data_IF_407163975690
#
_entry.id   IF_407163975690
#
_cell.length_a   1.000
_cell.length_b   1.000
_cell.length_c   1.000
_cell.angle_alpha   90.00
_cell.angle_beta   90.00
_cell.angle_gamma   90.00
#
_symmetry.space_group_name_H-M   'P 1'
#
loop_
_entity.id
_entity.type
_entity.pdbx_description
1 polymer ?
#
# COMPACT_ATOMS: atom_id res chain seq x y z
N UNK A 1 -7.14 -2.86 -11.68
CA UNK A 1 -8.07 -3.01 -10.53
C UNK A 1 -8.57 -3.94 -10.56
N UNK A 2 -9.07 -4.81 -9.36
CA UNK A 2 -10.03 -5.76 -9.23
C UNK A 2 -10.58 -5.37 -7.97
N UNK A 3 -12.14 -5.83 -8.54
CA UNK A 3 -13.20 -6.56 -7.71
C UNK A 3 -12.57 -8.06 -7.22
N UNK A 4 -12.86 -8.58 -5.71
CA UNK A 4 -12.42 -9.68 -5.54
C UNK A 4 -10.62 -9.43 -6.10
N UNK A 5 -9.80 -9.53 -4.95
CA UNK A 5 -8.24 -9.37 -5.30
C UNK A 5 -7.69 -10.29 -4.86
N UNK A 6 -6.95 -10.90 -5.54
CA UNK A 6 -5.92 -12.64 -5.13
C UNK A 6 -5.01 -12.07 -4.14
N UNK A 7 -4.76 -10.34 -3.76
CA UNK A 7 -4.43 -10.08 -2.77
C UNK A 7 -4.56 -10.65 -1.31
N UNK A 8 -3.87 -11.40 -0.46
CA UNK A 8 -5.10 -12.09 0.83
C UNK A 8 -4.88 -10.91 1.77
N UNK A 9 -4.10 -9.91 2.22
CA UNK A 9 -4.58 -9.53 2.78
C UNK A 9 -5.87 -7.72 2.53
N UNK A 10 -6.29 -7.98 1.42
CA UNK A 10 -7.53 -6.88 1.12
C UNK A 10 -8.11 -7.78 0.41
N UNK A 11 -9.52 -6.67 0.36
CA UNK A 11 -11.10 -7.42 -0.44
C UNK A 11 -10.49 -7.24 -1.74
N UNK A 12 -10.09 -6.14 -2.37
CA UNK A 12 -10.39 -4.98 -3.45
C UNK A 12 -8.97 -4.77 -3.70
N UNK A 13 -8.82 -4.19 -4.84
CA UNK A 13 -7.41 -2.82 -5.14
C UNK A 13 -7.92 -1.66 -6.06
N UNK A 14 -7.60 -0.99 -5.82
CA UNK A 14 -7.75 0.73 -6.43
C UNK A 14 -6.63 1.12 -6.55
N UNK A 15 -6.90 1.82 -7.86
CA UNK A 15 -5.56 2.46 -8.62
C UNK A 15 -6.06 3.77 -9.49
N UNK A 16 -6.02 5.01 -9.18
CA UNK A 16 -6.81 5.88 -9.72
C UNK A 16 -5.75 6.09 -11.04
N UNK A 17 -4.65 6.02 -10.71
CA UNK A 17 -3.43 5.61 -12.17
C UNK A 17 -2.69 4.66 -12.19
N UNK A 18 -2.08 4.34 -13.04
CA UNK A 18 -1.16 3.90 -13.49
C UNK A 18 0.66 4.14 -13.49
N UNK A 19 1.33 4.19 -13.38
CA UNK A 19 3.04 4.94 -13.03
C UNK A 19 3.24 5.14 -11.77
N UNK A 20 4.60 4.89 -11.85
CA UNK A 20 5.19 5.63 -10.71
C UNK A 20 6.25 6.08 -10.45
N UNK A 21 7.56 6.39 -9.83
CA UNK A 21 8.81 6.57 -9.49
C UNK A 21 9.34 5.74 -8.59
N UNK A 22 10.65 5.05 -9.19
CA UNK A 22 11.20 4.41 -8.54
C UNK A 22 11.88 5.22 -6.70
N UNK A 23 11.99 4.98 -5.76
CA UNK A 23 12.62 5.53 -4.50
C UNK A 23 13.56 4.98 -3.95
N UNK A 24 13.59 3.44 -3.71
CA UNK A 24 14.76 2.66 -3.00
C UNK A 24 14.77 1.32 -3.27
N UNK A 25 15.80 0.72 -3.31
CA UNK A 25 16.08 -0.75 -3.79
C UNK A 25 15.07 -1.47 -3.89
N UNK A 26 13.46 -1.75 -2.92
CA UNK A 26 12.42 -2.38 -2.91
C UNK A 26 11.37 -2.23 -4.20
N UNK A 27 11.74 -1.29 -5.07
CA UNK A 27 11.62 -0.61 -6.53
C UNK A 27 12.30 -1.57 -7.43
N UNK A 28 13.62 -2.34 -7.13
CA UNK A 28 14.54 -2.93 -8.46
C UNK A 28 13.77 -3.93 -9.47
N UNK A 29 12.89 -4.78 -9.07
CA UNK A 29 12.27 -6.01 -9.04
C UNK A 29 10.47 -5.49 -9.14
N UNK A 30 9.93 -4.54 -9.62
CA UNK A 30 9.20 -4.01 -9.22
C UNK A 30 7.76 -4.47 -10.35
N UNK A 31 7.13 -5.71 -9.64
CA UNK A 31 5.89 -5.81 -10.61
C UNK A 31 5.21 -5.13 -10.87
N UNK A 32 4.80 -4.17 -10.48
CA UNK A 32 4.03 -2.69 -11.37
C UNK A 32 4.34 -2.52 -12.61
N UNK A 33 6.16 -2.07 -12.46
CA UNK A 33 6.48 -1.87 -13.94
C UNK A 33 6.40 -3.01 -14.77
N UNK A 34 7.20 -4.04 -14.44
CA UNK A 34 6.77 -5.19 -14.96
C UNK A 34 5.06 -5.31 -15.85
N UNK A 35 4.31 -5.28 -15.20
CA UNK A 35 3.02 -5.25 -15.78
C UNK A 35 2.54 -3.92 -16.78
N UNK A 36 3.36 -2.64 -16.33
CA UNK A 36 2.51 -1.75 -17.05
C UNK A 36 3.30 -1.75 -18.18
N UNK A 37 4.59 -2.63 -18.05
CA UNK A 37 5.33 -2.48 -19.69
C UNK A 37 4.80 -3.54 -21.02
N UNK A 38 4.05 -4.23 -20.11
CA UNK A 38 3.15 -5.39 -20.89
C UNK A 38 1.92 -4.96 -22.10
N UNK A 39 1.18 -3.76 -20.97
CA UNK A 39 0.39 -2.81 -21.77
C UNK A 39 0.35 -1.49 -22.51
N UNK A 40 2.13 -1.50 -22.12
CA UNK A 40 2.53 -0.19 -22.95
C UNK A 40 2.78 1.08 -22.24
N UNK A 41 2.18 0.77 -20.91
CA UNK A 41 2.40 1.90 -20.43
C UNK A 41 3.66 2.28 -19.62
N UNK A 42 3.76 3.67 -20.13
CA UNK A 42 5.56 4.44 -19.82
C UNK A 42 5.16 4.29 -18.30
N UNK A 43 6.37 4.03 -17.37
CA UNK A 43 7.06 4.03 -16.38
C UNK A 43 8.09 5.10 -16.16
N UNK A 44 8.14 5.42 -14.59
CA UNK A 44 9.24 6.69 -14.57
C UNK A 44 9.05 7.85 -14.29
N UNK A 45 10.33 8.38 -14.07
CA UNK A 45 10.12 10.24 -13.63
C UNK A 45 9.63 10.63 -14.58
N UNK A 46 9.73 10.82 -15.69
CA UNK A 46 9.44 11.68 -16.99
C UNK A 46 7.85 11.07 -17.78
N UNK A 47 7.45 10.11 -17.24
CA UNK A 47 6.52 8.80 -17.62
C UNK A 47 5.46 9.93 -17.08
N UNK A 48 4.12 10.48 -17.85
CA UNK A 48 2.79 10.87 -17.66
C UNK A 48 2.17 9.73 -16.85
N UNK A 49 0.92 9.85 -16.23
CA UNK A 49 0.30 8.60 -15.15
C UNK A 49 -0.97 8.74 -15.71
N UNK A 50 -1.05 7.03 -16.64
CA UNK A 50 -1.98 6.84 -17.40
C UNK A 50 -3.56 6.32 -16.01
N UNK A 51 -4.73 7.85 -16.30
CA UNK A 51 -5.97 7.34 -15.75
C UNK A 51 -6.12 6.37 -16.24
N UNK A 52 -6.91 5.51 -15.07
CA UNK A 52 -7.57 4.19 -14.86
C UNK A 52 -9.32 4.43 -14.96
N UNK A 53 -9.41 4.17 -16.22
CA UNK A 53 -10.78 4.58 -16.79
C UNK A 53 -12.33 3.46 -16.10
N UNK A 54 -12.82 4.37 -15.37
CA UNK A 54 -14.19 3.91 -14.34
C UNK A 54 -13.97 3.47 -12.88
N UNK A 55 -12.64 4.09 -12.47
CA UNK A 55 -12.11 3.69 -11.31
C UNK A 55 -13.48 4.15 -10.09
N UNK A 56 -13.72 5.03 -10.61
CA UNK A 56 -15.25 5.78 -9.58
C UNK A 56 -15.88 4.70 -9.71
N UNK A 57 -16.92 4.48 -10.57
CA UNK A 57 -17.82 3.43 -10.46
C UNK A 57 -17.53 2.09 -9.79
N UNK A 58 -16.44 1.71 -10.11
CA UNK A 58 -16.12 0.51 -9.30
C UNK A 58 -15.69 0.84 -7.92
N UNK A 59 -15.34 2.16 -7.19
CA UNK A 59 -15.22 2.45 -6.34
C UNK A 59 -16.54 2.46 -5.37
N UNK A 60 -17.27 2.78 -5.94
CA UNK A 60 -18.88 2.89 -5.78
C UNK A 60 -19.59 1.19 -5.97
N UNK A 61 -19.18 0.82 -6.54
CA UNK A 61 -19.32 -1.13 -6.31
C UNK A 61 -19.20 -1.56 -5.96
N UNK A 62 -17.82 -1.05 -5.09
CA UNK A 62 -16.84 -2.04 -3.99
C UNK A 62 -17.75 -1.84 -2.61
N UNK A 63 -17.87 -0.37 -2.41
CA UNK A 63 -18.97 0.19 -1.27
C UNK A 63 -20.15 -0.63 -1.14
N UNK A 64 -21.09 -0.29 -2.26
CA UNK A 64 -22.19 -1.08 -2.55
C UNK A 64 -21.94 -2.68 -2.31
N UNK A 65 -21.48 -3.65 -2.51
CA UNK A 65 -20.99 -4.90 -2.17
C UNK A 65 -20.72 -4.61 -0.57
N UNK A 66 -20.03 -3.87 -0.40
CA UNK A 66 -19.64 -4.26 1.35
C UNK A 66 -20.96 -3.53 2.32
N UNK A 67 -21.48 -2.83 1.97
CA UNK A 67 -22.75 -2.24 2.38
C UNK A 67 -23.64 -3.60 2.54
N UNK A 68 -24.44 -3.75 0.91
CA UNK A 68 -25.14 -5.20 1.03
C UNK A 68 -24.87 -6.71 1.79
N UNK A 69 -23.08 -6.89 2.13
CA UNK A 69 -23.08 -7.50 2.47
C UNK A 69 -23.06 -7.35 4.92
N UNK A 70 -22.92 -6.37 4.83
CA UNK A 70 -23.19 -5.74 6.16
C UNK A 70 -21.64 -5.54 6.73
N UNK A 71 -20.89 -6.00 5.74
CA UNK A 71 -19.52 -6.03 5.98
C UNK A 71 -18.08 -4.78 5.76
N UNK A 72 -17.41 -4.79 6.33
CA UNK A 72 -16.12 -3.31 5.93
C UNK A 72 -14.71 -4.20 5.17
N UNK A 73 -14.74 -3.71 4.05
CA UNK A 73 -14.42 -4.18 2.51
C UNK A 73 -12.94 -3.31 2.65
N UNK A 74 -11.67 -4.22 2.83
CA UNK A 74 -10.64 -3.50 2.55
C UNK A 74 -10.15 -3.12 1.03
N UNK A 75 -9.73 -2.19 0.98
CA UNK A 75 -9.17 -1.43 -0.52
C UNK A 75 -8.07 -1.03 -0.44
N UNK A 76 -6.60 -1.83 -0.88
CA UNK A 76 -5.73 -1.02 -1.18
C UNK A 76 -5.58 -0.71 -2.11
N UNK A 77 -5.27 0.61 -1.66
CA UNK A 77 -4.99 1.63 -2.85
C UNK A 77 -3.07 1.75 -3.30
N UNK A 78 -2.78 1.64 -4.35
CA UNK A 78 -1.87 1.79 -4.66
C UNK A 78 -1.05 0.56 -5.24
N UNK A 79 -1.43 -0.64 -5.91
CA UNK A 79 -0.99 -1.57 -6.39
C UNK A 79 0.05 -1.39 -7.87
N UNK A 80 -0.49 -0.45 -8.37
CA UNK A 80 0.31 0.19 -9.83
C UNK A 80 0.89 1.89 -9.72
N UNK A 81 0.69 2.24 -8.41
CA UNK A 81 0.50 3.72 -8.29
C UNK A 81 0.96 4.09 -7.20
N UNK A 82 1.71 5.41 -6.81
CA UNK A 82 2.25 5.37 -5.06
C UNK A 82 1.03 6.50 -4.73
N UNK A 83 0.12 6.49 -4.01
CA UNK A 83 -0.72 7.78 -4.16
C UNK A 83 -0.22 9.30 -3.44
N UNK A 84 0.93 8.97 -3.01
CA UNK A 84 1.24 10.21 -2.12
C UNK A 84 3.16 10.84 -3.02
N UNK A 85 2.98 10.01 -4.42
CA UNK A 85 3.76 10.76 -4.93
C UNK A 85 3.26 12.39 -5.88
N UNK A 86 4.33 12.98 -5.45
CA UNK A 86 4.30 14.22 -6.13
C UNK A 86 3.32 14.92 -7.25
N UNK A 87 2.46 15.53 -7.51
CA UNK A 87 1.90 15.75 -8.64
C UNK A 87 2.32 15.29 -10.25
N UNK A 88 1.83 14.68 -10.71
CA UNK A 88 2.46 14.41 -11.95
C UNK A 88 1.53 14.78 -13.76
N UNK A 89 1.48 14.41 -14.31
CA UNK A 89 0.53 14.94 -15.34
C UNK A 89 -0.17 13.34 -15.92
N UNK A 90 -1.44 13.58 -16.33
CA UNK A 90 -2.18 12.76 -16.74
C UNK A 90 -2.48 12.91 -17.72
N UNK A 91 -2.81 11.49 -18.65
CA UNK A 91 -2.44 10.67 -19.97
C UNK A 91 -4.13 9.27 -19.95
N UNK A 92 -5.53 9.83 -21.03
CA UNK A 92 -6.35 8.94 -20.65
C UNK A 92 -5.50 7.70 -21.36
N UNK A 93 -6.45 7.01 -21.86
CA UNK A 93 -6.15 5.06 -22.96
C UNK A 93 -5.48 5.49 -23.93
N UNK A 94 -5.89 6.52 -24.75
CA UNK A 94 -5.48 7.21 -25.55
C UNK A 94 -4.26 7.74 -25.64
N UNK A 95 -3.33 8.62 -24.69
CA UNK A 95 -2.08 8.97 -24.27
C UNK A 95 -2.60 10.17 -25.12
N UNK A 96 -3.46 10.87 -24.49
CA UNK A 96 -4.19 12.15 -24.90
C UNK A 96 -3.68 12.88 -23.11
N UNK A 97 -2.92 14.67 -23.52
CA UNK A 97 -2.82 14.77 -22.03
C UNK A 97 -4.13 15.39 -21.42
N UNK A 98 -4.40 14.81 -20.19
CA UNK A 98 -5.48 15.77 -19.52
C UNK A 98 -5.46 17.11 -18.64
N UNK A 99 -6.38 17.65 -18.87
CA UNK A 99 -6.44 19.16 -18.12
C UNK A 99 -6.40 19.09 -17.01
N UNK A 100 -5.92 17.90 -16.20
CA UNK A 100 -5.41 17.87 -14.65
C UNK A 100 -4.43 17.02 -14.05
N UNK A 101 -3.89 17.08 -13.26
CA UNK A 101 -2.60 16.02 -12.85
C UNK A 101 -3.08 14.85 -11.74
N UNK A 102 -1.96 13.92 -11.31
CA UNK A 102 -2.57 13.08 -10.10
C UNK A 102 -2.94 13.82 -9.08
N UNK A 103 -2.48 15.15 -8.55
CA UNK A 103 -2.91 15.58 -7.38
C UNK A 103 -4.66 15.98 -7.28
N UNK A 104 -4.70 16.51 -8.46
CA UNK A 104 -6.42 16.61 -8.65
C UNK A 104 -7.12 15.29 -8.57
N UNK A 105 -7.04 14.36 -9.30
CA UNK A 105 -7.47 12.72 -8.85
C UNK A 105 -7.35 12.22 -7.51
N UNK A 106 -5.99 12.29 -6.83
CA UNK A 106 -6.01 11.95 -5.11
C UNK A 106 -6.59 12.97 -4.43
N UNK A 107 -7.00 14.19 -4.80
CA UNK A 107 -8.03 15.41 -3.49
C UNK A 107 -9.39 14.77 -4.29
N UNK A 108 -9.92 14.62 -5.30
CA UNK A 108 -11.14 13.85 -5.60
C UNK A 108 -11.22 12.71 -4.97
N UNK A 109 -10.06 12.13 -4.86
CA UNK A 109 -10.81 10.40 -3.64
C UNK A 109 -10.75 10.68 -2.39
N UNK A 110 -9.89 11.12 -1.82
CA UNK A 110 -10.04 12.10 -0.29
C UNK A 110 -10.96 12.28 -0.29
N UNK A 111 -11.80 13.44 -0.73
CA UNK A 111 -12.57 14.42 -0.91
C UNK A 111 -13.96 13.96 -1.08
N UNK A 112 -13.88 13.43 -2.39
CA UNK A 112 -15.67 12.69 -2.33
C UNK A 112 -16.11 11.42 -2.13
N UNK A 113 -14.82 10.53 -2.48
CA UNK A 113 -14.88 8.88 -2.44
C UNK A 113 -14.95 8.41 -0.90
N UNK A 114 -13.75 8.93 -0.49
CA UNK A 114 -13.35 7.85 0.93
C UNK A 114 -14.28 8.56 1.98
N UNK A 115 -15.73 9.90 1.98
CA UNK A 115 -16.62 9.95 3.12
C UNK A 115 -17.89 9.83 2.56
N UNK A 116 -17.95 9.00 1.43
CA UNK A 116 -18.99 8.45 1.06
C UNK A 116 -19.01 6.90 1.19
N UNK A 117 -17.78 6.25 1.61
CA UNK A 117 -17.57 4.66 1.40
C UNK A 117 -17.37 4.23 2.84
N UNK A 118 -18.28 3.89 3.88
CA UNK A 118 -18.41 4.00 4.81
C UNK A 118 -17.79 2.61 5.39
N UNK A 119 -18.35 1.71 4.02
CA UNK A 119 -18.01 0.04 4.40
C UNK A 119 -16.47 -0.18 3.52
N UNK A 120 -16.08 0.50 3.30
CA UNK A 120 -14.93 0.16 3.23
C UNK A 120 -13.81 1.07 3.82
N UNK A 121 -12.96 -0.32 4.19
CA UNK A 121 -11.30 0.69 5.05
C UNK A 121 -10.49 0.58 3.89
N UNK A 122 -9.75 1.88 3.06
CA UNK A 122 -8.48 2.36 2.51
C UNK A 122 -7.60 2.22 3.40
N UNK A 123 -6.39 1.12 2.55
CA UNK A 123 -5.15 0.77 2.89
C UNK A 123 -4.47 1.65 1.97
N UNK A 124 -3.95 3.05 2.18
CA UNK A 124 -3.45 3.89 1.49
C UNK A 124 -1.81 3.79 1.88
N UNK A 125 -1.17 2.94 1.00
CA UNK A 125 -0.18 2.57 0.88
C UNK A 125 1.56 2.90 0.18
N UNK A 126 2.37 3.46 0.91
CA UNK A 126 3.46 4.59 -0.13
C UNK A 126 4.62 4.28 0.14
N UNK A 127 5.86 4.47 -0.81
CA UNK A 127 7.09 4.51 -0.12
C UNK A 127 7.72 5.84 -0.10
N UNK A 128 6.88 6.85 0.08
CA UNK A 128 6.83 8.20 0.27
C UNK A 128 6.17 8.77 1.82
N UNK A 129 6.40 8.12 3.00
CA UNK A 129 5.88 8.36 4.44
C UNK A 129 5.94 10.34 4.48
N UNK A 130 7.11 11.18 4.47
CA UNK A 130 6.94 12.35 3.88
C UNK A 130 6.33 13.08 3.64
N UNK A 131 5.55 12.56 2.86
CA UNK A 131 4.93 13.49 1.51
C UNK A 131 3.23 13.31 2.32
N UNK A 132 3.02 12.28 3.19
CA UNK A 132 1.71 12.24 3.94
C UNK A 132 0.99 13.35 4.13
N UNK A 133 1.40 13.80 5.39
CA UNK A 133 1.10 15.41 5.80
C UNK A 133 1.06 16.82 5.01
N UNK A 134 1.68 16.35 3.88
CA UNK A 134 1.67 17.27 2.79
C UNK A 134 0.47 17.11 1.74
N UNK A 135 0.19 16.14 1.29
CA UNK A 135 -0.64 15.54 0.85
C UNK A 135 -2.33 15.33 0.87
N UNK A 136 -2.00 14.76 2.43
CA UNK A 136 -3.61 14.39 3.04
C UNK A 136 -4.88 16.13 2.94
N UNK A 137 -6.10 16.15 3.47
CA UNK A 137 -6.48 17.05 3.48
C UNK A 137 -6.72 17.88 5.04
N UNK A 138 -6.47 19.33 4.93
CA UNK A 138 -5.78 19.86 6.38
C UNK A 138 -6.40 19.25 7.21
N UNK A 139 -8.19 18.69 7.69
CA UNK A 139 -8.41 18.62 8.44
C UNK A 139 -7.98 17.15 9.10
N UNK A 140 -7.62 16.37 8.33
CA UNK A 140 -7.17 14.97 8.34
C UNK A 140 -5.78 15.03 9.35
N UNK A 141 -4.72 16.17 9.63
CA UNK A 141 -3.93 16.34 10.24
C UNK A 141 -4.35 15.99 11.62
N UNK A 142 -5.79 16.47 12.10
CA UNK A 142 -6.14 16.45 13.50
C UNK A 142 -7.57 15.32 13.82
N UNK A 143 -7.87 15.33 12.22
CA UNK A 143 -9.30 14.27 12.81
C UNK A 143 -9.01 13.41 11.35
N UNK A 144 -8.13 12.32 11.58
CA UNK A 144 -7.77 11.45 10.33
C UNK A 144 -9.54 10.75 9.55
N UNK A 145 -10.05 9.80 8.71
CA UNK A 145 -11.07 8.98 8.86
C UNK A 145 -10.90 8.07 9.31
N UNK A 146 -11.73 7.54 10.05
CA UNK A 146 -12.17 6.11 10.60
C UNK A 146 -12.04 4.62 9.17
N UNK A 147 -11.67 4.91 8.59
CA UNK A 147 -11.73 4.25 6.85
C UNK A 147 -10.60 4.40 6.26
N UNK A 148 -9.36 5.11 6.95
CA UNK A 148 -8.25 5.51 6.29
C UNK A 148 -7.00 4.78 7.19
N UNK A 149 -6.30 3.80 6.58
CA UNK A 149 -5.27 3.18 7.25
C UNK A 149 -3.98 3.66 6.16
N UNK A 150 -2.82 4.81 7.53
CA UNK A 150 -2.18 5.15 6.51
C UNK A 150 -0.63 3.98 6.70
N UNK A 151 -0.11 3.55 5.18
CA UNK A 151 0.95 2.65 5.36
C UNK A 151 2.11 3.02 4.60
N UNK A 152 3.27 1.81 4.82
CA UNK A 152 4.17 2.34 4.49
C UNK A 152 4.94 1.49 4.22
N UNK A 153 6.11 1.37 2.79
CA UNK A 153 6.93 -0.03 2.77
C UNK A 153 8.18 0.01 3.47
N UNK A 154 8.90 -0.90 3.97
CA UNK A 154 9.42 -0.90 4.59
C UNK A 154 10.37 -2.21 3.95
N UNK A 155 11.85 -1.88 3.77
CA UNK A 155 12.19 -3.64 3.04
C UNK A 155 14.08 -4.25 3.77
N UNK A 156 13.91 -3.06 4.73
CA UNK A 156 15.57 -3.14 5.36
C UNK A 156 15.23 -2.01 6.49
N UNK A 157 16.31 -2.66 7.28
CA UNK A 157 16.91 -2.03 8.95
C UNK A 157 16.35 -0.75 8.60
N UNK A 158 17.57 -0.26 7.77
CA UNK A 158 17.79 1.90 7.54
C UNK A 158 15.88 2.14 7.11
N UNK A 159 15.74 1.47 5.97
CA UNK A 159 14.31 2.14 5.70
C UNK A 159 12.93 1.81 6.90
N UNK A 160 13.20 0.39 7.94
CA UNK A 160 12.56 0.62 9.13
C UNK A 160 12.80 2.23 10.10
N UNK A 161 13.79 2.71 10.30
CA UNK A 161 14.11 3.40 10.88
C UNK A 161 13.14 4.89 10.05
N UNK A 162 13.69 4.70 9.18
CA UNK A 162 13.25 6.26 8.68
C UNK A 162 12.05 6.33 8.00
N UNK A 163 11.30 5.05 7.85
CA UNK A 163 9.85 5.18 7.78
C UNK A 163 8.88 5.58 8.80
N UNK A 164 9.34 4.83 10.44
CA UNK A 164 8.93 5.18 11.31
C UNK A 164 9.17 6.31 11.74
N UNK A 165 10.42 6.98 11.55
CA UNK A 165 10.29 8.53 11.88
C UNK A 165 9.40 9.49 11.40
N UNK A 166 8.91 9.00 10.26
CA UNK A 166 8.28 10.08 9.19
C UNK A 166 6.36 9.48 9.89
N UNK A 167 6.54 8.07 9.94
CA UNK A 167 4.98 7.78 9.90
C UNK A 167 3.94 7.71 11.18
N UNK A 168 4.69 7.47 11.90
CA UNK A 168 5.01 7.89 13.70
C UNK A 168 4.42 9.30 13.78
N UNK A 169 4.75 10.19 12.96
CA UNK A 169 4.42 11.42 13.05
C UNK A 169 2.76 12.25 12.32
N UNK A 170 1.94 10.97 11.73
CA UNK A 170 0.64 10.89 11.18
C UNK A 170 -0.25 10.47 12.28
N UNK A 171 -1.25 11.44 12.13
CA UNK A 171 -2.81 10.71 13.35
C UNK A 171 -3.14 9.71 11.99
N UNK A 172 -3.53 8.81 12.96
CA UNK A 172 -4.65 8.39 12.67
C UNK A 172 -4.02 6.15 12.69
N UNK A 173 -5.00 5.45 11.62
CA UNK A 173 -4.15 4.16 12.13
C UNK A 173 -3.00 3.57 10.97
N UNK A 174 -2.19 3.43 11.55
CA UNK A 174 -0.91 3.13 10.47
C UNK A 174 -0.72 1.49 10.59
N UNK A 175 0.00 1.00 9.24
CA UNK A 175 0.39 -0.22 9.01
C UNK A 175 1.65 -0.24 8.37
N UNK A 176 2.47 -1.40 8.24
CA UNK A 176 3.36 -1.25 7.48
C UNK A 176 3.53 -2.26 6.65
N UNK A 177 3.99 -1.91 5.38
CA UNK A 177 3.99 -3.70 4.40
C UNK A 177 5.51 -3.91 4.07
N UNK A 178 6.01 -4.76 4.52
CA UNK A 178 7.25 -5.17 5.05
C UNK A 178 7.73 -6.22 3.62
N UNK A 179 6.94 -5.62 2.28
CA UNK A 179 7.49 -6.33 1.22
C UNK A 179 7.95 -5.69 0.16
N UNK A 180 8.78 -6.17 -0.26
CA UNK A 180 9.95 -6.84 0.42
C UNK A 180 10.44 -7.05 0.98
N UNK A 181 10.73 -7.57 2.14
CA UNK A 181 11.40 -7.72 3.37
C UNK A 181 13.17 -8.31 1.75
N UNK A 182 13.78 -7.50 2.67
CA UNK A 182 15.52 -7.65 1.73
C UNK A 182 16.37 -8.16 2.46
N UNK A 183 16.46 -7.86 3.55
CA UNK A 183 17.18 -8.31 5.04
C UNK A 183 16.85 -8.38 6.27
N UNK A 184 17.55 -8.80 7.19
CA UNK A 184 17.07 -8.68 8.47
C UNK A 184 16.80 -7.40 9.07
N UNK A 185 15.47 -7.30 9.76
CA UNK A 185 15.16 -5.99 10.50
C UNK A 185 14.36 -6.66 12.00
N UNK A 186 15.48 -6.12 12.57
CA UNK A 186 15.19 -6.12 14.00
C UNK A 186 13.98 -4.59 14.58
N UNK A 187 12.93 -5.35 14.75
CA UNK A 187 11.95 -4.38 14.94
C UNK A 187 11.57 -4.02 16.81
N UNK A 188 12.56 -4.84 17.62
CA UNK A 188 12.40 -5.14 18.71
C UNK A 188 13.35 -3.33 19.03
N UNK A 189 14.23 -2.54 18.66
CA UNK A 189 15.13 -1.86 18.36
C UNK A 189 14.19 -0.24 18.11
N UNK A 190 14.47 0.87 18.39
CA UNK A 190 13.86 2.09 18.06
C UNK A 190 12.78 1.95 18.54
N UNK A 191 11.93 1.54 19.27
CA UNK A 191 10.38 1.09 19.27
C UNK A 191 9.58 1.40 17.65
N UNK A 192 10.23 0.14 17.16
CA UNK A 192 9.55 0.40 15.12
C UNK A 192 8.43 0.09 15.05
N UNK A 193 7.23 -0.87 16.81
CA UNK A 193 6.09 -0.77 16.82
C UNK A 193 5.53 0.00 17.40
N UNK A 194 6.00 1.01 17.77
CA UNK A 194 5.34 2.10 18.39
C UNK A 194 3.87 2.96 17.63
N UNK A 195 3.04 2.79 18.03
CA UNK A 195 1.51 3.40 16.90
C UNK A 195 1.54 2.52 16.20
N UNK A 196 2.40 1.84 15.64
CA UNK A 196 2.07 0.71 14.17
C UNK A 196 0.97 -0.44 14.56
N UNK A 197 -0.66 -0.11 14.13
CA UNK A 197 -1.46 -1.54 14.51
C UNK A 197 -1.60 -2.63 13.34
N UNK A 198 -0.70 -2.57 12.34
CA UNK A 198 -0.78 -3.52 11.76
C UNK A 198 1.02 -3.26 10.82
N UNK A 199 1.16 -4.93 10.87
CA UNK A 199 2.30 -5.34 9.92
C UNK A 199 2.44 -6.39 8.87
N UNK A 200 2.16 -6.14 7.44
CA UNK A 200 2.29 -7.19 6.81
C UNK A 200 3.63 -7.59 6.53
N UNK A 201 3.86 -8.84 6.38
CA UNK A 201 5.19 -9.26 5.91
C UNK A 201 5.40 -10.12 4.74
N UNK A 202 6.04 -10.41 4.14
CA UNK A 202 6.62 -10.78 2.97
C UNK A 202 7.65 -11.11 2.24
N UNK A 203 8.08 -12.19 1.27
CA UNK A 203 9.51 -12.27 0.31
C UNK A 203 8.86 -11.35 -1.06
N UNK A 204 9.91 -11.07 -1.96
CA UNK A 204 9.94 -10.77 -3.30
C UNK A 204 9.10 -12.11 -4.00
N UNK A 205 8.40 -11.58 -5.12
CA UNK A 205 7.54 -12.82 -5.80
C UNK A 205 7.76 -12.35 -7.30
N UNK A 206 8.05 -12.99 -7.99
CA UNK A 206 8.29 -13.16 -9.84
C UNK A 206 9.43 -13.44 -10.54
N UNK A 207 9.89 -13.58 -11.09
CA UNK A 207 10.83 -13.22 -12.37
C UNK A 207 12.10 -12.63 -11.48
N UNK A 208 13.43 -13.34 -11.15
CA UNK A 208 14.87 -12.65 -10.56
C UNK A 208 14.00 -12.07 -8.92
N UNK A 209 13.30 -12.92 -8.15
CA UNK A 209 13.12 -12.67 -7.12
C UNK A 209 13.80 -12.76 -6.04
N UNK A 210 14.27 -11.82 -4.85
CA UNK A 210 15.49 -11.57 -4.12
C UNK A 210 15.32 -13.29 -3.14
N UNK A 211 16.25 -13.64 -2.43
CA UNK A 211 15.99 -14.67 -1.25
C UNK A 211 15.23 -14.08 -0.15
N UNK A 212 14.61 -14.77 0.69
CA UNK A 212 13.37 -14.45 1.97
C UNK A 212 13.79 -15.46 2.76
N UNK A 213 14.46 -14.95 3.77
CA UNK A 213 14.91 -15.92 5.07
C UNK A 213 13.82 -16.20 6.11
N UNK A 214 12.88 -17.50 5.72
CA UNK A 214 11.98 -17.65 6.53
C UNK A 214 11.98 -17.34 8.51
N UNK A 215 13.27 -17.11 8.88
CA UNK A 215 13.94 -16.93 10.20
C UNK A 215 13.25 -15.70 10.64
N UNK A 216 13.75 -14.74 9.25
CA UNK A 216 13.48 -12.78 9.64
C UNK A 216 11.94 -12.89 9.91
N UNK A 217 10.91 -13.54 9.67
CA UNK A 217 8.96 -13.90 9.57
C UNK A 217 8.94 -14.56 11.12
N UNK A 218 9.78 -15.26 11.52
CA UNK A 218 9.41 -15.57 13.11
C UNK A 218 9.97 -14.75 14.05
N UNK A 219 11.07 -14.33 13.86
CA UNK A 219 11.83 -13.24 14.65
C UNK A 219 10.32 -11.97 14.54
N UNK A 220 9.96 -11.61 13.43
CA UNK A 220 8.75 -10.39 13.38
C UNK A 220 7.85 -10.64 13.97
N UNK A 221 6.82 -12.47 13.84
CA UNK A 221 6.29 -13.25 14.76
C UNK A 221 5.84 -12.76 16.06
N UNK A 222 7.57 -13.01 16.60
CA UNK A 222 7.63 -13.08 18.57
C UNK A 222 7.88 -11.73 19.09
N UNK A 223 7.73 -10.54 18.12
CA UNK A 223 8.37 -9.49 18.31
C UNK A 223 6.79 -8.76 18.36
N UNK A 224 6.12 -9.19 17.33
CA UNK A 224 4.30 -8.88 17.04
C UNK A 224 4.17 -9.20 18.30
N UNK A 225 3.88 -10.55 18.56
CA UNK A 225 3.47 -11.31 19.32
C UNK A 225 3.09 -11.23 20.63
N UNK A 226 4.11 -9.90 21.16
CA UNK A 226 4.74 -9.56 22.52
C UNK A 226 4.40 -7.69 22.52
N UNK A 227 3.49 -7.34 21.27
CA UNK A 227 2.81 -5.75 21.36
C UNK A 227 1.53 -5.83 20.83
N UNK A 228 0.93 -4.68 20.52
CA UNK A 228 -0.18 -4.38 20.35
C UNK A 228 -1.00 -4.32 18.50
N UNK A 229 0.91 -4.99 17.81
CA UNK A 229 0.52 -4.73 16.09
C UNK A 229 -0.06 -6.30 15.41
N UNK A 230 -1.01 -5.97 15.22
CA UNK A 230 -1.09 -7.22 14.37
C UNK A 230 -0.20 -7.74 13.62
N UNK A 231 -0.29 -9.56 13.22
CA UNK A 231 0.88 -9.45 12.81
C UNK A 231 0.09 -10.22 11.25
N UNK A 232 0.70 -10.14 9.66
CA UNK A 232 0.10 -10.79 8.92
C UNK A 232 1.14 -11.55 7.86
N UNK A 233 1.79 -12.70 8.17
CA UNK A 233 2.72 -13.20 6.98
C UNK A 233 2.18 -13.41 5.78
N UNK A 234 2.59 -12.90 4.45
CA UNK A 234 1.67 -13.06 3.88
C UNK A 234 2.41 -14.09 2.31
N UNK A 235 3.95 -14.22 2.15
CA UNK A 235 4.33 -15.19 1.32
C UNK A 235 5.12 -15.62 1.79
N UNK A 236 6.52 -16.48 1.38
CA UNK A 236 7.68 -16.50 1.18
C UNK A 236 8.33 -16.13 0.13
N UNK A 237 7.83 -16.45 -1.50
CA UNK A 237 8.07 -16.14 -2.70
C UNK A 237 6.96 -15.97 -3.65
N UNK A 238 5.78 -16.50 -3.60
CA UNK A 238 4.69 -17.12 -4.05
C UNK A 238 5.15 -18.56 -4.78
N UNK A 239 5.66 -18.86 -5.13
CA UNK A 239 6.25 -20.30 -5.53
C UNK A 239 6.28 -21.65 -4.07
N UNK A 240 7.45 -21.23 -3.05
CA UNK A 240 7.63 -21.71 -1.91
C UNK A 240 6.37 -21.82 -1.12
N UNK A 241 5.77 -22.80 -0.58
CA UNK A 241 4.75 -23.07 0.94
C UNK A 241 4.87 -21.86 1.83
N UNK A 242 3.84 -21.77 2.65
CA UNK A 242 4.31 -20.35 3.76
C UNK A 242 4.29 -22.09 5.23
N UNK A 243 5.63 -21.94 5.98
CA UNK A 243 5.67 -23.06 6.60
C UNK A 243 4.18 -22.50 7.57
N UNK A 244 3.76 -23.56 8.28
CA UNK A 244 3.09 -23.97 9.34
C UNK A 244 3.14 -22.92 10.13
N UNK A 245 3.72 -22.60 10.96
CA UNK A 245 3.79 -22.10 12.14
C UNK A 245 4.08 -20.42 11.41
N UNK A 246 3.99 -20.17 10.31
CA UNK A 246 3.80 -18.87 9.70
C UNK A 246 2.42 -18.18 8.93
N UNK A 247 1.41 -19.41 9.32
CA UNK A 247 0.22 -19.53 8.60
C UNK A 247 -0.67 -18.28 9.29
N UNK A 248 -0.36 -17.00 9.67
CA UNK A 248 -0.61 -16.06 10.74
C UNK A 248 -1.44 -15.20 9.77
N UNK A 249 -2.97 -14.75 10.07
CA UNK A 249 -3.50 -13.78 9.39
C UNK A 249 -4.43 -13.08 9.90
N UNK A 250 -3.54 -12.08 10.78
CA UNK A 250 -4.20 -11.12 11.85
C UNK A 250 -5.11 -10.02 10.76
N UNK A 251 -6.13 -9.39 11.09
CA UNK A 251 -6.86 -8.57 11.04
C UNK A 251 -6.75 -6.95 11.83
N UNK A 252 -6.75 -5.91 11.67
CA UNK A 252 -7.45 -4.86 12.34
C UNK A 252 -8.46 -4.16 11.63
#
# INVERSE_FOLDING_TARGET
>A
MALDSKIEWTHHTANLWWGCTNVHEGCDNCYAEKWANRYGVKWGNDAPRREVKGVWGNLLGMQAKAAAAGEIHRVFVGSMMDIFEKPMPVVNLGNWELPYDTGYLRRRFFEEIIPTSPNLMFLLLTKRPSNIKKMIPKLWLTHPPRNVMFGASVVNQKTAIDVHRQLSRVNGRLFYSVEPQLEFIDFSKNNLLDHIDWLIQGGESGPGKRPFNTNWARHTRDICANSTTAYFFKQVDKVQPVPEDLLIRQFV
#
